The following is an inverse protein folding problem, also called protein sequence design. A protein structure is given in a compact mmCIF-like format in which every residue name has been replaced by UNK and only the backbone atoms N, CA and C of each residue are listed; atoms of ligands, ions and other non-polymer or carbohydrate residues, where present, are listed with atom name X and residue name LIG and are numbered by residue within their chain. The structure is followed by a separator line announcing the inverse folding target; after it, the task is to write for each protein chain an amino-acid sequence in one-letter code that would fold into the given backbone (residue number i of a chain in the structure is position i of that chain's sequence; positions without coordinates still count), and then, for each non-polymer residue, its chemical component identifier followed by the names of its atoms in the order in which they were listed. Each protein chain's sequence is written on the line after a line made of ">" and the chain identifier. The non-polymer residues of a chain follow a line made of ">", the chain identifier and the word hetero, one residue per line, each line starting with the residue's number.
data_IF_979049095319
#
_entry.id   IF_979049095319
#
_cell.length_a   1.000
_cell.length_b   1.000
_cell.length_c   1.000
_cell.angle_alpha   90.00
_cell.angle_beta   90.00
_cell.angle_gamma   90.00
#
_symmetry.space_group_name_H-M   'P 1'
#
loop_
_entity.id
_entity.type
_entity.pdbx_description
1 polymer ?
#
# COMPACT_ATOMS: atom_id res chain seq x y z
N UNK A 1 9.46 -6.03 -35.87
CA UNK A 1 9.20 -6.62 -34.54
C UNK A 1 7.87 -6.56 -34.13
N UNK A 2 6.90 -6.97 -34.00
CA UNK A 2 5.57 -6.56 -33.91
C UNK A 2 5.66 -6.69 -32.19
N UNK A 3 5.37 -5.56 -31.33
CA UNK A 3 5.64 -5.29 -29.68
C UNK A 3 4.64 -5.79 -29.31
N UNK A 4 4.94 -7.23 -28.78
CA UNK A 4 3.48 -8.37 -28.06
C UNK A 4 3.56 -7.41 -26.88
N UNK A 5 2.69 -6.26 -26.71
CA UNK A 5 2.53 -5.79 -25.38
C UNK A 5 1.94 -6.74 -24.89
N UNK A 6 2.57 -7.29 -23.76
CA UNK A 6 2.29 -8.41 -22.92
C UNK A 6 1.05 -8.39 -22.27
N UNK A 7 -0.16 -9.08 -22.42
CA UNK A 7 -1.75 -8.52 -21.73
C UNK A 7 -1.25 -8.71 -20.46
N UNK A 8 -0.90 -8.14 -19.48
CA UNK A 8 -0.89 -7.87 -18.43
C UNK A 8 -2.54 -7.61 -17.78
N UNK A 9 -3.37 -8.49 -16.21
CA UNK A 9 -4.09 -7.56 -15.79
C UNK A 9 -4.40 -8.09 -14.45
N UNK A 10 -4.99 -7.04 -13.95
CA UNK A 10 -5.25 -7.22 -12.56
C UNK A 10 -6.24 -7.96 -12.45
N UNK A 11 -6.29 -9.16 -11.22
CA UNK A 11 -6.96 -10.45 -11.17
C UNK A 11 -7.53 -9.62 -9.60
N UNK A 12 -6.54 -9.16 -8.78
CA UNK A 12 -6.91 -8.64 -7.48
C UNK A 12 -6.16 -7.89 -6.75
N UNK A 13 -6.64 -6.43 -6.34
CA UNK A 13 -6.34 -5.54 -5.60
C UNK A 13 -6.25 -5.93 -4.20
N UNK A 14 -4.79 -6.09 -3.24
CA UNK A 14 -4.93 -6.16 -1.90
C UNK A 14 -5.24 -4.93 -1.16
N UNK A 15 -4.61 -3.89 -1.54
CA UNK A 15 -4.99 -2.38 -0.89
C UNK A 15 -3.26 -1.99 -0.85
N UNK A 16 -3.20 -1.79 0.27
CA UNK A 16 -2.25 -0.61 0.32
C UNK A 16 -1.62 -0.30 1.72
N UNK A 17 -0.37 0.19 1.42
CA UNK A 17 0.51 0.37 2.74
C UNK A 17 1.05 1.70 2.84
N UNK A 18 1.23 2.72 3.53
CA UNK A 18 1.91 3.72 3.43
C UNK A 18 3.06 4.04 3.77
N UNK A 19 3.94 4.70 2.55
CA UNK A 19 5.38 5.07 2.96
C UNK A 19 5.62 6.16 3.40
N UNK A 20 5.28 7.67 2.90
CA UNK A 20 5.06 8.58 3.04
C UNK A 20 3.56 9.66 2.96
N UNK A 21 3.53 10.41 3.99
CA UNK A 21 2.63 11.02 4.37
C UNK A 21 2.50 12.65 4.00
N UNK A 22 1.62 13.21 3.73
CA UNK A 22 1.77 15.01 3.69
C UNK A 22 1.65 15.58 4.82
N UNK A 23 1.52 16.31 5.40
CA UNK A 23 1.95 17.39 6.82
C UNK A 23 0.63 17.34 7.13
N UNK A 24 -0.74 17.26 6.03
CA UNK A 24 -1.91 17.15 6.67
C UNK A 24 -2.36 15.21 7.46
N UNK A 25 -1.21 14.86 7.36
CA UNK A 25 -1.26 13.08 7.40
C UNK A 25 -2.32 12.64 6.84
N UNK A 26 -2.63 12.61 5.14
CA UNK A 26 -2.88 12.09 4.27
C UNK A 26 -1.79 11.05 3.92
N UNK A 27 -1.82 10.07 2.77
CA UNK A 27 -1.38 9.07 2.20
C UNK A 27 -0.56 10.16 1.15
N UNK A 28 0.89 10.41 0.62
CA UNK A 28 0.95 10.85 -0.12
C UNK A 28 2.07 9.74 -1.19
N UNK A 29 2.29 8.82 -0.64
CA UNK A 29 3.32 7.58 -1.12
C UNK A 29 2.81 6.21 -0.92
N UNK A 30 2.54 5.38 -1.48
CA UNK A 30 1.83 3.94 -0.90
C UNK A 30 2.64 2.95 -1.62
N UNK A 31 2.76 1.91 -1.12
CA UNK A 31 2.63 0.11 -1.67
C UNK A 31 1.52 -0.14 -2.20
N UNK A 32 1.12 -0.61 -3.17
CA UNK A 32 0.47 -0.98 -3.72
C UNK A 32 -0.06 -2.89 -4.09
N UNK A 33 -0.21 -3.59 -3.24
CA UNK A 33 -0.35 -5.38 -3.92
C UNK A 33 -1.48 -5.64 -4.60
N UNK A 34 -0.91 -5.86 -5.60
CA UNK A 34 -2.09 -6.54 -6.57
C UNK A 34 -0.99 -7.82 -7.03
N UNK A 35 -2.37 -9.06 -7.24
CA UNK A 35 -2.74 -9.91 -7.93
C UNK A 35 -2.16 -9.62 -9.47
N UNK A 36 -1.93 -10.10 -10.24
CA UNK A 36 -1.80 -10.07 -11.85
C UNK A 36 -1.86 -11.42 -12.48
N UNK A 37 -2.45 -11.29 -13.57
CA UNK A 37 -2.14 -12.10 -14.52
C UNK A 37 -1.68 -11.87 -15.81
N UNK A 38 -0.42 -12.45 -16.40
CA UNK A 38 -0.23 -12.49 -17.67
C UNK A 38 0.49 -13.59 -18.46
N UNK A 39 0.98 -13.53 -19.73
CA UNK A 39 1.47 -14.55 -20.33
C UNK A 39 2.04 -15.02 -19.77
N UNK A 40 2.86 -15.36 -18.38
CA UNK A 40 3.83 -16.19 -17.98
C UNK A 40 3.03 -16.51 -16.76
N UNK A 41 1.62 -16.54 -16.54
CA UNK A 41 0.69 -17.15 -15.14
C UNK A 41 0.57 -16.17 -14.30
N UNK A 42 -0.19 -16.30 -13.02
CA UNK A 42 -0.21 -15.25 -11.71
C UNK A 42 0.78 -15.02 -11.38
N UNK A 43 1.40 -13.85 -11.05
CA UNK A 43 1.88 -13.19 -10.01
C UNK A 43 1.67 -12.01 -9.19
N UNK A 44 2.26 -11.81 -8.40
CA UNK A 44 1.78 -10.69 -6.91
C UNK A 44 3.34 -9.89 -7.59
N UNK A 45 2.42 -8.62 -8.06
CA UNK A 45 3.21 -7.02 -7.81
C UNK A 45 2.88 -6.31 -6.97
N UNK A 46 3.71 -6.18 -6.22
CA UNK A 46 4.06 -4.78 -4.95
C UNK A 46 4.57 -3.75 -5.98
N UNK A 47 4.02 -2.80 -5.82
CA UNK A 47 4.30 -1.37 -6.31
C UNK A 47 4.12 -0.13 -5.69
N UNK A 48 4.69 0.92 -6.17
CA UNK A 48 5.14 1.91 -5.82
C UNK A 48 4.34 2.93 -6.56
N UNK A 49 3.36 3.79 -5.99
CA UNK A 49 2.32 5.03 -6.69
C UNK A 49 1.97 6.02 -5.35
N UNK A 50 2.17 7.13 -6.34
CA UNK A 50 2.13 8.46 -5.75
C UNK A 50 0.55 8.70 -5.64
N UNK A 51 0.22 8.87 -4.44
CA UNK A 51 -1.63 8.91 -4.34
C UNK A 51 -2.06 10.30 -5.19
N UNK A 52 -2.99 10.83 -5.80
CA UNK A 52 -3.48 11.92 -6.51
C UNK A 52 -4.44 12.43 -5.63
N UNK A 53 -5.60 11.25 -5.50
CA UNK A 53 -6.78 11.75 -4.85
C UNK A 53 -7.31 11.12 -3.82
N UNK A 54 -7.81 11.40 -2.59
CA UNK A 54 -8.49 10.58 -2.05
C UNK A 54 -9.79 10.65 -1.88
N UNK A 55 -10.76 9.98 -1.55
CA UNK A 55 -12.10 9.62 -1.47
C UNK A 55 -12.32 9.10 -0.11
N UNK A 56 -12.97 10.14 0.67
CA UNK A 56 -12.89 9.93 2.37
C UNK A 56 -11.49 8.86 2.65
N UNK A 57 -11.68 7.97 3.07
CA UNK A 57 -10.61 6.86 3.51
C UNK A 57 -9.93 5.96 2.52
N UNK A 58 -10.26 6.07 1.64
CA UNK A 58 -9.78 5.38 0.08
C UNK A 58 -9.08 6.19 -0.63
N UNK A 59 -8.37 5.35 -1.24
CA UNK A 59 -7.65 5.69 -2.52
C UNK A 59 -8.19 5.99 -3.73
N UNK A 60 -8.71 6.69 -4.23
CA UNK A 60 -9.35 6.86 -5.57
C UNK A 60 -8.97 7.23 -6.97
N UNK A 61 -7.29 7.42 -6.56
CA UNK A 61 -6.84 7.53 -7.70
C UNK A 61 -5.11 7.87 -7.15
N UNK A 62 -4.07 7.01 -8.17
CA UNK A 62 -2.89 6.85 -7.40
C UNK A 62 -2.47 6.42 -9.09
N UNK A 63 -0.93 6.98 -8.95
CA UNK A 63 -0.16 6.84 -10.26
C UNK A 63 1.36 5.87 -10.10
N UNK A 64 1.38 4.99 -10.86
CA UNK A 64 2.55 4.05 -10.74
C UNK A 64 4.33 4.95 -10.59
N UNK A 65 5.06 4.85 -9.80
CA UNK A 65 5.63 5.63 -9.76
C UNK A 65 7.34 5.03 -9.80
N UNK A 66 7.04 4.40 -10.59
CA UNK A 66 8.32 3.35 -11.35
C UNK A 66 8.71 1.55 -9.80
N UNK A 67 9.28 1.17 -10.36
CA UNK A 67 9.15 -0.27 -9.46
C UNK A 67 10.84 0.04 -9.27
N UNK A 68 11.29 0.50 -7.59
CA UNK A 68 12.32 0.42 -7.54
C UNK A 68 12.07 0.26 -5.75
N UNK A 69 13.12 -0.58 -5.11
CA UNK A 69 12.55 -1.03 -3.79
C UNK A 69 13.72 -0.22 -3.01
N UNK A 70 13.30 0.48 -1.94
CA UNK A 70 14.76 1.59 -1.48
C UNK A 70 14.04 1.26 -0.03
N UNK A 71 15.21 1.31 0.44
CA UNK A 71 15.51 0.79 2.22
C UNK A 71 15.89 1.97 2.98
N UNK A 72 15.45 2.92 3.86
CA UNK A 72 16.27 3.76 4.75
C UNK A 72 17.05 2.79 5.20
N UNK A 73 18.29 4.10 5.05
CA UNK A 73 19.83 3.86 6.18
C UNK A 73 19.32 3.62 7.33
N UNK A 74 18.38 3.24 8.02
CA UNK A 74 18.06 3.59 8.98
C UNK A 74 17.77 1.91 9.72
N UNK A 75 18.12 1.17 10.40
CA UNK A 75 17.66 -0.26 11.04
C UNK A 75 16.00 -0.67 10.95
N UNK A 76 15.66 0.00 11.93
CA UNK A 76 14.28 0.43 12.40
C UNK A 76 13.39 0.57 11.18
N UNK A 77 13.60 1.83 10.36
CA UNK A 77 12.75 2.13 9.33
C UNK A 77 12.84 1.14 8.18
N UNK A 78 13.65 0.71 7.79
CA UNK A 78 14.22 -0.58 6.67
C UNK A 78 13.65 -1.98 6.93
N UNK A 79 12.96 -2.13 8.28
CA UNK A 79 12.77 -3.30 8.85
C UNK A 79 11.12 -2.84 8.83
N UNK A 80 10.64 -2.06 9.41
CA UNK A 80 9.61 -1.73 9.09
C UNK A 80 9.18 -1.34 7.60
N UNK A 81 9.60 -1.31 6.68
CA UNK A 81 9.91 -1.04 5.38
C UNK A 81 9.39 -2.42 4.47
N UNK A 82 10.60 -3.27 5.27
CA UNK A 82 10.43 -4.66 5.23
C UNK A 82 8.87 -5.26 5.56
N UNK A 83 8.52 -5.30 6.49
CA UNK A 83 7.42 -5.84 7.04
C UNK A 83 5.60 -5.35 6.49
N UNK A 84 6.09 -4.27 6.23
CA UNK A 84 5.07 -3.28 5.51
C UNK A 84 4.58 -3.96 3.88
N UNK A 85 5.94 -4.71 3.24
CA UNK A 85 5.83 -5.22 1.90
C UNK A 85 5.46 -6.82 2.62
N UNK A 86 6.06 -7.64 3.24
CA UNK A 86 5.51 -8.44 3.86
C UNK A 86 4.19 -9.44 4.08
N UNK A 87 3.69 -8.39 4.87
CA UNK A 87 1.82 -8.16 4.70
C UNK A 87 1.26 -8.03 3.90
N UNK A 88 1.55 -7.17 2.94
CA UNK A 88 1.01 -7.41 1.28
C UNK A 88 1.52 -8.54 0.71
N UNK A 89 2.62 -8.99 0.53
CA UNK A 89 2.59 -10.77 0.11
C UNK A 89 1.98 -11.73 0.79
N UNK A 90 1.49 -11.49 2.35
CA UNK A 90 0.87 -12.64 2.98
C UNK A 90 -0.55 -12.38 2.66
N UNK A 91 -1.27 -11.25 2.25
CA UNK A 91 -2.31 -11.05 2.13
C UNK A 91 -2.50 -11.51 0.60
N UNK A 92 -1.58 -11.31 -0.05
CA UNK A 92 -1.78 -11.73 -1.76
C UNK A 92 -2.24 -13.20 -1.29
N UNK A 93 -1.07 -13.92 -1.04
CA UNK A 93 -1.71 -15.24 -0.56
C UNK A 93 -2.78 -15.90 0.43
N UNK A 94 -3.41 -14.92 1.11
CA UNK A 94 -4.15 -15.56 1.81
C UNK A 94 -3.90 -16.43 2.96
N UNK A 95 -2.98 -15.39 3.46
CA UNK A 95 -2.13 -16.18 4.88
C UNK A 95 -2.16 -15.30 5.76
N UNK A 96 -2.88 -13.67 5.18
CA UNK A 96 -3.48 -13.02 6.41
C UNK A 96 -4.55 -13.53 7.25
N UNK A 97 -4.60 -13.89 8.55
CA UNK A 97 -5.57 -14.45 9.12
C UNK A 97 -6.84 -13.36 8.82
N UNK A 98 -7.85 -13.53 8.08
CA UNK A 98 -8.97 -12.94 8.81
C UNK A 98 -8.84 -11.43 8.08
N UNK A 99 -10.38 -11.41 7.84
CA UNK A 99 -10.99 -9.98 7.72
C UNK A 99 -10.09 -8.83 8.15
N UNK A 100 -10.52 -7.50 7.43
CA UNK A 100 -10.61 -6.43 8.00
C UNK A 100 -9.98 -5.09 6.83
N UNK A 101 -10.50 -5.16 5.32
CA UNK A 101 -10.30 -3.92 5.04
C UNK A 101 -10.89 -2.48 5.57
N UNK A 102 -11.18 -2.69 6.89
CA UNK A 102 -11.80 -1.27 7.30
C UNK A 102 -10.72 -1.04 8.85
N UNK A 103 -9.86 -2.13 9.49
CA UNK A 103 -9.02 -1.96 10.58
C UNK A 103 -7.66 -1.48 10.21
N UNK A 104 -7.38 -1.62 9.53
CA UNK A 104 -5.86 -0.96 9.44
C UNK A 104 -5.52 0.31 9.18
N UNK A 105 -7.11 1.02 8.39
CA UNK A 105 -6.81 2.25 8.97
C UNK A 105 -7.47 3.10 10.15
N UNK A 106 -7.69 2.41 11.02
CA UNK A 106 -7.93 2.64 11.89
C UNK A 106 -7.50 2.66 13.53
N UNK A 107 -6.37 1.60 13.07
CA UNK A 107 -5.16 1.16 14.30
C UNK A 107 -3.97 2.02 14.40
N UNK A 108 -4.01 2.86 13.03
CA UNK A 108 -3.06 3.82 13.09
C UNK A 108 -3.09 5.50 13.12
N UNK A 109 -4.87 5.58 13.41
CA UNK A 109 -5.54 6.99 13.32
C UNK A 109 -6.53 6.81 14.93
N UNK A 110 -6.38 5.95 15.44
CA UNK A 110 -7.27 5.85 16.36
C UNK A 110 -7.20 5.81 18.10
N UNK A 111 -5.54 6.31 17.83
CA UNK A 111 -5.35 7.09 19.73
C UNK A 111 -4.35 8.00 19.97
N UNK A 112 -4.52 9.17 18.79
CA UNK A 112 -4.24 10.13 19.27
C UNK A 112 -5.04 11.71 18.66
N UNK A 113 -6.34 11.31 18.79
CA UNK A 113 -8.02 12.18 19.10
C UNK A 113 -8.36 12.84 20.17
N UNK A 114 -8.17 11.83 21.67
CA UNK A 114 -8.45 11.66 22.58
C UNK A 114 -8.05 12.88 23.98
N UNK A 115 -6.77 13.51 23.20
CA UNK A 115 -5.97 14.08 24.50
C UNK A 115 -5.94 15.79 23.80
N UNK A 116 -6.52 16.09 23.51
CA UNK A 116 -6.75 17.67 23.02
C UNK A 116 -8.21 18.27 23.38
N UNK A 117 -8.91 17.76 24.51
CA UNK A 117 -10.55 18.74 24.74
C UNK A 117 -10.63 18.36 25.96
N UNK A 118 -9.40 18.97 27.07
CA UNK A 118 -9.74 19.33 28.39
C UNK A 118 -8.44 20.16 28.50
N UNK A 119 -8.41 21.45 28.13
CA UNK A 119 -8.46 23.01 28.74
C UNK A 119 -8.15 24.04 28.17
N UNK A 120 -9.85 25.07 28.26
CA UNK A 120 -9.72 26.27 27.79
C UNK A 120 -10.47 26.69 29.26
#
# INVERSE_FOLDING_TARGET
>A
MSEIRPNVRTVLDVGYRVILKNEDGTPKKVWRGLVKEGNYGKFISIEQHWVRRMDGKKIAESDWARKSFNFPFDRSKAFATWNSIMELLEAALGEGSGSDLEREVEAEFGNELEDLDDNF
#
